data_IF_216859781000
#
_entry.id   IF_216859781000
#
_cell.length_a   1.000
_cell.length_b   1.000
_cell.length_c   1.000
_cell.angle_alpha   90.00
_cell.angle_beta   90.00
_cell.angle_gamma   90.00
#
_symmetry.space_group_name_H-M   'P 1'
#
loop_
_entity.id
_entity.type
_entity.pdbx_description
1 polymer ?
#
# COMPACT_ATOMS: atom_id res chain seq x y z
N UNK A 1 -3.09 -17.20 16.73
CA UNK A 1 -3.84 -18.16 16.78
C UNK A 1 -3.85 -19.03 16.01
N UNK A 2 -3.71 -18.43 14.12
CA UNK A 2 -3.16 -19.05 13.16
C UNK A 2 -1.68 -19.48 12.65
N UNK A 3 -0.88 -19.19 13.47
CA UNK A 3 0.62 -18.97 13.42
C UNK A 3 1.05 -17.71 12.60
N UNK A 4 0.06 -17.14 12.57
CA UNK A 4 0.39 -15.72 11.78
C UNK A 4 1.20 -14.74 12.60
N UNK A 5 2.35 -14.22 12.58
CA UNK A 5 2.79 -13.60 13.01
C UNK A 5 3.69 -11.69 11.96
N UNK A 6 3.35 -10.84 12.78
CA UNK A 6 4.01 -9.64 12.24
C UNK A 6 5.69 -9.02 13.17
N UNK A 7 6.44 -8.65 12.36
CA UNK A 7 7.61 -7.78 12.61
C UNK A 7 7.67 -6.85 11.97
N UNK A 8 8.60 -5.72 12.25
CA UNK A 8 9.01 -4.67 12.14
C UNK A 8 10.34 -5.41 10.99
N UNK A 9 10.77 -4.59 10.09
CA UNK A 9 12.03 -5.04 8.75
C UNK A 9 12.39 -3.53 8.88
N UNK A 10 13.77 -3.42 8.05
CA UNK A 10 14.17 -2.97 7.36
C UNK A 10 14.10 -3.11 5.74
N UNK A 11 15.36 -2.80 5.31
CA UNK A 11 15.51 -3.09 3.71
C UNK A 11 15.77 -4.57 3.49
N UNK A 12 16.31 -5.29 4.24
CA UNK A 12 16.54 -6.69 4.59
C UNK A 12 15.37 -7.65 3.91
N UNK A 13 14.50 -6.72 4.33
CA UNK A 13 12.84 -7.57 4.08
C UNK A 13 12.13 -6.69 2.14
N UNK A 14 12.60 -6.69 1.66
CA UNK A 14 12.24 -6.01 0.39
C UNK A 14 12.40 -7.04 -0.63
N UNK A 15 12.75 -7.99 -0.46
CA UNK A 15 12.52 -8.83 -1.44
C UNK A 15 11.69 -9.91 -1.02
N UNK A 16 11.17 -10.22 -0.07
CA UNK A 16 9.94 -10.77 0.28
C UNK A 16 8.82 -9.64 0.03
N UNK A 17 9.06 -8.14 0.35
CA UNK A 17 7.89 -7.68 0.35
C UNK A 17 7.61 -6.68 -1.58
N UNK A 18 8.74 -7.02 -2.01
CA UNK A 18 8.30 -6.45 -3.01
C UNK A 18 8.06 -7.29 -4.27
N UNK A 19 7.79 -8.44 -4.56
CA UNK A 19 7.32 -9.75 -4.71
C UNK A 19 5.59 -9.75 -4.30
N UNK A 20 5.33 -9.28 -3.19
CA UNK A 20 4.02 -8.99 -2.74
C UNK A 20 3.37 -8.01 -3.32
N UNK A 21 4.32 -6.51 -3.53
CA UNK A 21 3.34 -5.51 -4.30
C UNK A 21 3.32 -5.45 -5.40
N UNK A 22 4.39 -6.08 -6.28
CA UNK A 22 4.00 -6.37 -7.55
C UNK A 22 2.82 -7.37 -7.71
N UNK A 23 2.42 -8.23 -7.17
CA UNK A 23 1.07 -8.94 -7.25
C UNK A 23 -0.10 -8.24 -6.81
N UNK A 24 0.01 -7.31 -6.02
CA UNK A 24 -1.36 -6.62 -5.37
C UNK A 24 -1.30 -5.25 -6.29
N UNK A 25 -0.01 -4.74 -6.84
CA UNK A 25 -0.25 -3.97 -8.02
C UNK A 25 -0.69 -4.23 -9.42
N UNK A 26 -1.04 -5.20 -9.99
CA UNK A 26 -1.49 -6.09 -11.05
C UNK A 26 -2.62 -6.44 -10.46
N UNK A 27 -3.17 -7.30 -9.27
CA UNK A 27 -4.42 -7.61 -8.84
C UNK A 27 -5.50 -6.48 -9.25
N UNK A 28 -4.95 -4.92 -8.43
CA UNK A 28 -5.60 -3.96 -7.93
C UNK A 28 -5.71 -3.25 -9.08
N UNK A 29 -4.45 -3.02 -10.08
CA UNK A 29 -4.76 -2.47 -11.01
C UNK A 29 -4.22 -0.92 -10.75
N UNK A 30 -2.62 -0.75 -10.35
CA UNK A 30 -2.01 0.02 -9.90
C UNK A 30 -0.56 -0.05 -10.41
N UNK A 31 0.05 1.13 -10.90
CA UNK A 31 1.39 1.00 -10.59
C UNK A 31 2.44 1.03 -9.09
N UNK A 32 3.00 0.25 -8.93
CA UNK A 32 4.10 0.23 -8.21
C UNK A 32 5.50 1.31 -8.89
N UNK A 33 6.32 1.32 -7.26
CA UNK A 33 7.27 2.63 -7.62
C UNK A 33 8.42 0.88 -7.45
N UNK A 34 9.62 1.13 -7.64
CA UNK A 34 10.86 0.19 -7.70
C UNK A 34 11.19 -0.03 -6.83
N UNK A 35 12.01 -1.27 -6.50
CA UNK A 35 12.30 -1.79 -5.09
C UNK A 35 13.12 -0.31 -4.78
N UNK A 36 14.28 0.28 -5.55
CA UNK A 36 15.28 1.48 -5.51
C UNK A 36 14.53 2.60 -4.95
N UNK A 37 13.32 2.97 -5.42
CA UNK A 37 12.55 4.38 -4.34
C UNK A 37 12.19 3.69 -2.73
N UNK A 38 11.95 2.44 -2.24
CA UNK A 38 11.68 1.68 -0.89
C UNK A 38 12.86 1.67 -0.66
N UNK A 39 14.09 1.10 -1.17
CA UNK A 39 14.97 1.61 -0.30
C UNK A 39 15.57 2.39 0.16
N UNK A 40 15.45 3.64 -1.04
CA UNK A 40 15.86 5.63 -0.39
C UNK A 40 15.02 5.66 0.66
N UNK A 41 13.41 5.31 0.36
CA UNK A 41 12.61 6.08 1.66
C UNK A 41 12.97 5.30 2.82
N UNK A 42 13.07 3.82 2.97
CA UNK A 42 13.39 3.74 4.34
C UNK A 42 14.79 3.71 5.27
N UNK A 43 15.79 3.95 4.26
CA UNK A 43 16.79 4.40 4.57
C UNK A 43 16.95 6.05 5.07
N UNK A 44 16.55 6.92 3.89
CA UNK A 44 16.26 8.20 4.12
C UNK A 44 15.54 8.52 5.46
N UNK A 45 14.18 8.43 5.25
CA UNK A 45 13.82 8.84 6.81
C UNK A 45 13.92 7.81 8.05
N UNK A 46 14.92 7.26 7.95
CA UNK A 46 15.60 6.23 9.46
C UNK A 46 13.88 5.37 9.55
N UNK A 47 14.51 4.63 11.06
CA UNK A 47 13.30 3.37 11.68
C UNK A 47 12.68 4.05 12.65
N UNK A 48 13.15 5.13 12.90
CA UNK A 48 11.87 6.06 13.64
C UNK A 48 10.41 6.56 12.91
N UNK A 49 11.18 7.10 11.67
CA UNK A 49 9.86 7.67 10.71
C UNK A 49 9.47 7.39 9.95
N UNK A 50 9.71 5.58 9.15
CA UNK A 50 9.70 5.23 7.94
C UNK A 50 9.62 3.30 8.89
N UNK A 51 9.24 2.55 8.84
CA UNK A 51 9.38 0.88 8.97
C UNK A 51 8.29 0.66 7.75
N UNK A 52 9.00 -0.98 7.50
CA UNK A 52 8.24 -1.67 6.91
C UNK A 52 8.14 -2.95 7.77
N UNK A 53 6.86 -3.19 7.31
CA UNK A 53 6.08 -4.31 8.91
C UNK A 53 5.70 -5.48 7.77
N UNK A 54 6.36 -6.41 8.06
CA UNK A 54 6.25 -7.81 7.52
C UNK A 54 5.46 -8.90 8.32
N UNK A 55 4.34 -9.79 7.52
CA UNK A 55 3.53 -10.44 8.37
C UNK A 55 3.56 -11.68 7.59
N UNK A 56 4.16 -12.59 8.29
CA UNK A 56 4.59 -14.44 7.92
C UNK A 56 4.06 -15.32 8.48
N UNK A 57 4.05 -16.44 7.92
CA UNK A 57 3.69 -17.82 8.61
C UNK A 57 4.65 -18.76 8.02
N UNK A 58 5.04 -19.84 9.28
CA UNK A 58 6.03 -20.90 8.96
C UNK A 58 5.17 -22.25 8.74
N UNK A 59 5.60 -22.26 7.13
CA UNK A 59 5.30 -23.98 7.20
C UNK A 59 6.26 -24.53 6.26
N UNK A 60 6.45 -25.87 6.79
CA UNK A 60 7.85 -27.06 6.33
C UNK A 60 9.00 -26.34 6.64
N UNK A 61 8.94 -25.68 7.73
CA UNK A 61 10.17 -24.94 7.74
C UNK A 61 11.10 -23.83 7.02
N UNK A 62 9.90 -23.31 6.53
CA UNK A 62 9.88 -22.07 5.77
C UNK A 62 8.94 -20.90 6.00
N UNK A 63 9.87 -19.82 5.86
CA UNK A 63 9.14 -18.23 6.44
C UNK A 63 8.07 -18.06 5.07
N UNK A 64 6.81 -18.11 5.09
CA UNK A 64 6.27 -17.82 3.91
C UNK A 64 5.28 -16.06 4.07
N UNK A 65 5.65 -15.29 2.90
CA UNK A 65 5.70 -14.05 3.44
C UNK A 65 4.04 -13.46 2.96
N UNK A 66 3.37 -13.20 3.41
CA UNK A 66 1.72 -13.02 3.34
C UNK A 66 1.49 -11.56 3.07
N UNK A 67 1.85 -10.88 3.76
CA UNK A 67 2.00 -9.22 3.79
C UNK A 67 2.54 -7.96 3.81
N UNK A 68 3.12 -7.33 3.47
CA UNK A 68 3.35 -6.55 4.23
C UNK A 68 3.13 -4.68 3.96
N UNK A 69 3.48 -3.69 5.10
CA UNK A 69 3.32 -2.70 4.70
C UNK A 69 4.39 -1.71 5.14
N UNK A 70 4.50 -0.32 4.07
CA UNK A 70 5.21 0.38 4.65
C UNK A 70 4.64 1.91 5.34
N UNK A 71 4.70 1.76 6.47
CA UNK A 71 4.50 3.04 7.41
C UNK A 71 5.48 3.63 8.42
N UNK A 72 4.77 5.40 7.81
CA UNK A 72 5.28 6.09 8.20
C UNK A 72 4.87 7.35 9.64
N UNK A 73 5.82 7.74 10.47
CA UNK A 73 5.35 8.70 11.50
C UNK A 73 6.07 9.60 11.06
N UNK A 74 5.58 10.93 11.66
CA UNK A 74 5.74 12.14 12.09
C UNK A 74 5.19 13.31 12.53
N UNK A 75 5.03 13.72 13.51
CA UNK A 75 4.55 15.19 13.78
C UNK A 75 3.15 14.85 14.33
N UNK A 76 3.27 13.68 15.09
CA UNK A 76 2.00 12.90 16.02
C UNK A 76 1.26 12.55 15.00
N UNK A 77 1.53 12.03 13.78
CA UNK A 77 0.62 10.89 12.45
C UNK A 77 1.54 10.25 12.23
N UNK A 78 0.60 9.27 12.29
CA UNK A 78 1.51 8.07 11.47
C UNK A 78 0.46 7.51 10.22
N UNK A 79 1.11 7.36 9.07
CA UNK A 79 0.31 7.27 8.05
C UNK A 79 0.48 5.51 7.45
N UNK A 80 -0.43 4.86 7.07
CA UNK A 80 0.01 3.90 6.01
C UNK A 80 -0.12 3.88 4.38
N UNK A 81 0.89 3.61 4.23
CA UNK A 81 1.26 4.86 2.67
C UNK A 81 1.35 3.57 2.24
N UNK A 82 2.12 2.21 1.91
CA UNK A 82 1.79 1.13 0.98
C UNK A 82 1.91 -0.11 1.25
N UNK A 83 0.76 -0.88 0.94
CA UNK A 83 0.42 -2.09 1.30
C UNK A 83 0.43 -3.10 0.11
N UNK A 84 0.82 -4.40 0.49
CA UNK A 84 0.84 -5.08 0.02
C UNK A 84 0.15 -6.95 0.26
N UNK A 85 -0.16 -7.72 -0.02
CA UNK A 85 -0.78 -9.13 0.08
C UNK A 85 -1.06 -10.32 -1.11
N UNK A 86 -0.19 -11.57 -0.57
CA UNK A 86 -0.42 -12.39 -1.31
C UNK A 86 -1.70 -12.80 -1.87
N UNK A 87 -1.76 -13.60 -2.59
CA UNK A 87 -2.99 -14.34 -2.87
C UNK A 87 -3.18 -15.63 -2.44
N UNK A 88 -2.45 -15.97 -1.63
CA UNK A 88 -2.34 -17.47 -0.95
C UNK A 88 -2.96 -16.87 0.26
N UNK A 89 -3.56 -17.92 1.00
CA UNK A 89 -3.22 -17.80 2.66
C UNK A 89 -4.22 -16.94 3.28
N UNK A 90 -5.26 -16.46 2.68
CA UNK A 90 -6.07 -15.21 2.99
C UNK A 90 -7.17 -15.47 3.93
N UNK A 91 -7.47 -16.45 3.92
CA UNK A 91 -8.32 -17.03 5.03
C UNK A 91 -7.30 -17.06 6.58
N UNK A 92 -6.09 -16.93 6.75
CA UNK A 92 -5.16 -16.42 8.24
C UNK A 92 -5.22 -15.12 8.42
N UNK A 93 -5.96 -14.03 7.46
CA UNK A 93 -6.19 -12.54 8.16
C UNK A 93 -4.85 -12.00 8.30
N UNK A 94 -3.55 -12.27 7.71
CA UNK A 94 -2.86 -11.38 8.37
C UNK A 94 -2.82 -9.81 8.41
N UNK A 95 -3.50 -9.08 6.95
CA UNK A 95 -3.89 -7.29 6.77
C UNK A 95 -3.92 -7.15 8.47
N UNK A 96 -4.88 -7.55 9.03
CA UNK A 96 -5.72 -7.25 10.31
C UNK A 96 -4.74 -6.98 11.36
N UNK A 97 -3.60 -8.25 11.24
CA UNK A 97 -2.48 -8.09 12.33
C UNK A 97 -1.49 -7.27 12.25
N UNK A 98 -1.35 -7.12 10.41
CA UNK A 98 -0.20 -6.21 10.43
C UNK A 98 -0.94 -4.86 10.96
N UNK A 99 -2.14 -4.28 10.22
CA UNK A 99 -2.56 -2.99 10.81
C UNK A 99 -2.43 -2.94 12.32
N UNK A 100 -3.27 -3.92 12.81
CA UNK A 100 -2.99 -3.68 14.61
C UNK A 100 -1.73 -3.69 14.79
N UNK A 101 -0.52 -4.03 14.65
CA UNK A 101 0.88 -4.20 14.86
C UNK A 101 1.57 -2.09 14.57
N UNK A 102 1.22 -1.95 13.01
CA UNK A 102 1.15 -0.46 12.83
C UNK A 102 0.66 0.49 13.72
N UNK A 103 -0.14 0.29 14.07
CA UNK A 103 -0.93 0.92 15.63
C UNK A 103 -1.09 1.16 16.86
N UNK A 104 -0.14 -0.43 17.01
CA UNK A 104 0.70 -0.41 18.26
C UNK A 104 1.65 0.54 18.08
N UNK A 105 3.09 0.58 17.33
CA UNK A 105 3.82 1.56 16.61
C UNK A 105 3.22 3.08 16.57
N UNK A 106 2.48 3.17 16.12
CA UNK A 106 1.53 4.74 16.43
C UNK A 106 1.46 5.06 17.66
N UNK A 107 0.90 3.97 18.41
CA UNK A 107 0.64 4.62 20.05
C UNK A 107 2.03 4.64 20.92
N UNK A 108 3.52 3.82 20.84
CA UNK A 108 4.19 3.40 21.37
C UNK A 108 5.21 4.95 20.82
N UNK A 109 4.89 5.25 19.56
CA UNK A 109 5.39 6.72 19.37
C UNK A 109 4.61 8.23 19.23
N UNK A 110 3.45 8.05 20.48
CA UNK A 110 2.99 8.89 20.94
C UNK A 110 2.00 9.08 20.21
N UNK A 111 1.85 8.70 18.48
CA UNK A 111 0.83 9.34 17.63
C UNK A 111 -0.70 9.26 18.42
N UNK A 112 -1.13 10.79 17.93
CA UNK A 112 -2.77 10.77 18.25
C UNK A 112 -3.35 10.85 16.46
N UNK A 113 -2.96 10.62 15.39
CA UNK A 113 -3.57 10.26 14.77
C UNK A 113 -2.79 9.07 13.61
N UNK A 114 -4.11 8.19 13.70
CA UNK A 114 -3.49 6.85 12.47
C UNK A 114 -4.26 6.72 11.36
N UNK A 115 -3.86 7.12 10.45
CA UNK A 115 -4.49 7.67 9.14
C UNK A 115 -4.19 6.04 7.79
N UNK A 116 -5.34 5.83 7.54
CA UNK A 116 -5.51 4.40 6.88
C UNK A 116 -5.33 4.53 5.26
N UNK A 117 -5.29 6.39 5.13
CA UNK A 117 -4.65 6.77 3.67
C UNK A 117 -6.50 6.49 3.07
N UNK A 118 -6.86 7.00 1.77
CA UNK A 118 -7.66 6.75 0.77
C UNK A 118 -8.22 5.61 0.99
N UNK A 119 -9.71 5.81 0.43
CA UNK A 119 -10.48 4.93 0.67
C UNK A 119 -11.67 5.63 -0.54
N UNK A 120 -11.49 4.78 -1.35
CA UNK A 120 -12.42 4.90 -2.90
C UNK A 120 -13.71 4.36 -2.91
N UNK A 121 -14.46 4.76 -3.03
CA UNK A 121 -16.17 4.57 -3.23
C UNK A 121 -16.64 4.05 -2.12
N UNK A 122 -16.44 4.81 -1.28
CA UNK A 122 -16.85 3.91 0.12
C UNK A 122 -18.71 4.15 0.33
N UNK A 123 -19.33 4.86 -0.57
CA UNK A 123 -20.92 5.34 -0.70
C UNK A 123 -20.97 4.12 -1.65
N UNK A 124 -20.77 3.41 -2.14
CA UNK A 124 -21.39 2.12 -3.43
C UNK A 124 -20.73 1.25 -3.36
N UNK A 125 -21.18 0.08 -2.52
CA UNK A 125 -21.32 -1.22 -2.17
C UNK A 125 -20.94 -2.25 -3.49
N UNK A 126 -21.49 -1.87 -4.62
CA UNK A 126 -21.70 -2.13 -5.79
C UNK A 126 -20.12 -2.31 -6.23
N UNK A 127 -19.35 -1.30 -6.10
CA UNK A 127 -18.06 -0.69 -6.89
C UNK A 127 -16.69 -2.30 -6.32
N UNK A 128 -15.77 -2.74 -7.15
CA UNK A 128 -14.91 -3.95 -6.84
C UNK A 128 -14.00 -3.38 -5.72
N UNK A 129 -13.94 -1.95 -5.42
CA UNK A 129 -12.96 -2.05 -4.14
C UNK A 129 -13.57 -1.25 -2.86
N UNK A 130 -14.87 -1.50 -2.67
CA UNK A 130 -15.22 -0.89 -1.62
C UNK A 130 -15.14 -2.31 -0.32
N UNK A 131 -14.29 -3.26 -0.73
CA UNK A 131 -14.02 -4.49 0.17
C UNK A 131 -12.73 -3.40 0.86
N UNK A 132 -11.88 -2.32 0.44
CA UNK A 132 -11.03 -1.47 1.07
C UNK A 132 -11.57 -0.85 1.85
N UNK A 133 -12.89 0.06 1.56
CA UNK A 133 -13.56 0.45 3.00
C UNK A 133 -14.07 -0.42 3.92
N UNK A 134 -14.63 -1.64 3.72
CA UNK A 134 -15.35 -2.94 4.71
C UNK A 134 -14.08 -2.45 5.89
N UNK A 135 -12.56 -3.18 4.92
CA UNK A 135 -11.67 -3.60 5.62
C UNK A 135 -11.33 -2.57 6.72
N UNK A 136 -10.79 -1.41 6.46
CA UNK A 136 -10.61 0.11 7.04
C UNK A 136 -11.85 0.68 8.26
N UNK A 137 -13.30 0.14 8.06
CA UNK A 137 -14.32 0.42 8.75
C UNK A 137 -14.19 -0.64 9.93
N UNK A 138 -13.66 -1.98 9.59
CA UNK A 138 -13.08 -2.95 11.06
C UNK A 138 -12.76 -2.50 11.59
N UNK A 139 -11.60 -1.17 11.71
CA UNK A 139 -10.87 -0.88 12.37
C UNK A 139 -11.78 0.18 13.39
N UNK A 140 -13.12 0.55 13.13
CA UNK A 140 -13.31 1.86 14.14
C UNK A 140 -12.83 2.73 13.34
N UNK A 141 -12.63 3.23 12.20
CA UNK A 141 -11.90 4.08 12.13
C UNK A 141 -13.18 5.74 11.45
N UNK A 142 -12.99 6.41 11.41
CA UNK A 142 -13.45 8.05 11.15
C UNK A 142 -13.29 8.56 9.49
N UNK A 143 -14.44 8.31 8.88
CA UNK A 143 -14.43 9.09 7.45
C UNK A 143 -13.92 10.99 7.23
N UNK A 144 -12.99 10.79 6.99
CA UNK A 144 -12.83 12.40 6.94
C UNK A 144 -12.93 12.35 4.87
N UNK A 145 -13.47 13.86 5.10
CA UNK A 145 -13.43 14.28 3.48
C UNK A 145 -12.67 15.33 3.77
N UNK A 146 -11.62 15.78 2.90
CA UNK A 146 -10.80 17.20 2.69
C UNK A 146 -11.44 17.64 1.40
N UNK A 147 -11.45 19.29 1.71
CA UNK A 147 -11.75 20.09 0.68
C UNK A 147 -11.33 20.46 -0.67
N UNK A 148 -10.47 19.04 -0.83
CA UNK A 148 -9.61 18.66 -2.31
C UNK A 148 -8.48 19.86 -2.34
N UNK A 149 -8.07 19.57 -3.45
CA UNK A 149 -6.92 20.14 -4.22
C UNK A 149 -7.06 21.89 -4.88
N UNK A 150 -6.61 22.73 -4.38
CA UNK A 150 -5.84 23.76 -4.85
C UNK A 150 -5.25 24.34 -5.51
N UNK A 151 -5.65 25.01 -6.76
CA UNK A 151 -4.61 24.93 -7.54
C UNK A 151 -4.69 26.65 -8.21
N UNK A 152 -3.65 27.33 -7.92
CA UNK A 152 -3.33 28.64 -8.80
C UNK A 152 -2.35 28.35 -9.75
N UNK A 153 -2.97 28.70 -10.67
CA UNK A 153 -2.13 28.79 -12.61
C UNK A 153 -1.58 30.39 -12.58
N UNK A 154 -0.07 29.62 -12.47
CA UNK A 154 0.72 31.19 -13.01
C UNK A 154 0.99 31.68 -14.49
N UNK A 155 0.96 30.30 -15.06
CA UNK A 155 1.57 30.23 -16.60
C UNK A 155 0.65 29.44 -17.44
N UNK A 156 -0.51 29.58 -17.49
CA UNK A 156 -2.10 28.84 -18.20
C UNK A 156 -1.46 27.60 -19.25
N UNK A 157 -0.68 27.96 -20.46
CA UNK A 157 0.22 27.86 -21.58
C UNK A 157 0.50 26.54 -21.02
N UNK A 158 1.68 26.71 -19.78
CA UNK A 158 2.44 25.70 -19.08
C UNK A 158 1.73 24.41 -18.99
N UNK A 159 0.71 24.76 -18.00
CA UNK A 159 -0.17 23.94 -17.31
C UNK A 159 -0.88 23.09 -18.50
N UNK A 160 -1.30 23.85 -19.47
CA UNK A 160 -1.77 22.83 -20.78
C UNK A 160 -0.75 21.68 -21.11
N UNK A 161 0.65 22.15 -21.18
CA UNK A 161 1.89 21.49 -21.60
C UNK A 161 1.97 20.22 -20.55
N UNK A 162 2.43 21.12 -19.24
CA UNK A 162 2.28 19.55 -18.89
C UNK A 162 0.76 18.41 -18.18
N UNK A 163 -0.25 19.02 -18.70
CA UNK A 163 -1.32 18.19 -18.37
C UNK A 163 -1.28 17.22 -19.54
N UNK A 164 -0.69 17.34 -20.72
CA UNK A 164 -0.51 16.79 -22.04
C UNK A 164 0.19 15.69 -22.04
N UNK A 165 1.81 16.19 -21.02
CA UNK A 165 2.85 15.46 -21.00
C UNK A 165 2.17 14.18 -20.02
N UNK A 166 1.43 14.69 -18.75
CA UNK A 166 1.09 13.65 -17.56
C UNK A 166 -0.21 12.54 -18.19
N UNK A 167 -0.95 13.29 -19.50
CA UNK A 167 -1.86 12.33 -19.96
C UNK A 167 -1.10 10.97 -20.90
N UNK A 168 0.18 11.29 -21.70
CA UNK A 168 0.84 10.24 -22.19
C UNK A 168 1.57 9.60 -21.50
N UNK A 169 1.96 9.84 -20.20
CA UNK A 169 2.42 8.82 -19.04
C UNK A 169 1.91 8.19 -18.84
N UNK A 170 0.44 8.48 -18.18
CA UNK A 170 -0.44 7.99 -17.68
C UNK A 170 -0.98 6.28 -19.19
N UNK A 171 -1.49 7.22 -20.04
CA UNK A 171 -1.65 6.30 -21.07
C UNK A 171 -0.53 5.24 -21.26
N UNK A 172 0.73 5.61 -21.36
CA UNK A 172 1.69 4.55 -21.00
C UNK A 172 1.81 3.37 -19.86
N UNK A 173 1.36 3.87 -18.99
CA UNK A 173 1.94 3.15 -18.17
C UNK A 173 -0.29 2.33 -18.18
N UNK A 174 -1.13 2.56 -18.62
CA UNK A 174 -2.15 1.51 -18.48
C UNK A 174 -1.46 0.68 -19.95
N UNK A 175 -1.02 0.93 -21.10
CA UNK A 175 -1.03 0.09 -21.91
C UNK A 175 0.30 -0.77 -21.85
N UNK A 176 1.40 -0.59 -20.87
CA UNK A 176 1.83 -1.94 -19.99
C UNK A 176 1.42 -2.60 -18.76
N UNK A 177 0.11 -1.78 -18.13
CA UNK A 177 -0.54 -2.71 -17.21
C UNK A 177 -1.30 -3.56 -18.03
N UNK A 178 -1.92 -3.26 -19.18
CA UNK A 178 -2.94 -4.01 -20.34
C UNK A 178 -2.15 -5.25 -20.75
N UNK A 179 -0.87 -4.88 -20.99
CA UNK A 179 0.40 -6.06 -21.22
C UNK A 179 0.30 -7.12 -20.43
N UNK A 180 0.55 -6.52 -19.26
CA UNK A 180 0.89 -7.78 -17.89
C UNK A 180 -0.07 -8.50 -17.51
N UNK A 181 -1.36 -7.90 -18.04
CA UNK A 181 -2.58 -8.71 -17.62
C UNK A 181 -2.70 -9.82 -18.53
N UNK A 182 -2.74 -9.39 -19.73
CA UNK A 182 -2.78 -9.98 -20.93
C UNK A 182 -1.90 -11.62 -20.98
N UNK A 183 -0.34 -10.92 -20.29
CA UNK A 183 0.00 -11.94 -20.48
C UNK A 183 -0.13 -13.07 -18.96
N UNK A 184 -0.55 -12.60 -18.20
CA UNK A 184 -0.95 -13.55 -17.06
C UNK A 184 -2.43 -14.04 -17.39
N UNK A 185 -2.89 -14.22 -17.86
CA UNK A 185 -4.24 -14.91 -18.60
C UNK A 185 -3.77 -15.83 -19.34
N UNK A 186 -2.88 -15.86 -20.03
CA UNK A 186 -2.16 -16.94 -21.48
C UNK A 186 -1.21 -17.86 -20.79
N UNK A 187 -0.81 -17.51 -19.00
CA UNK A 187 0.17 -18.18 -18.55
C UNK A 187 -0.90 -18.94 -17.59
N UNK A 188 -2.02 -18.64 -17.73
CA UNK A 188 -3.29 -19.53 -16.66
C UNK A 188 -3.99 -20.33 -17.79
N UNK A 189 -3.90 -20.49 -18.61
CA UNK A 189 -4.56 -21.38 -20.28
C UNK A 189 -3.17 -21.85 -20.32
#
# INVERSE_FOLDING_TARGET
>A
RKGVYCKACGTEALDDFYPLMQATGIRDGFSIRSKEYFVKMLNGLGPEHCRLFMCYVDEDGKQIPLSGAVTTQYAGKTCYVYGASANHHRNLYPNYLMQWTMINWALEGKNYIYDFQGIPFYNDETNPNYGVYKFKKGFNGEVVTYEGEFFYIFKPFMKKVVDFCEKIVMDRHERKRQKLLKNRNKDMQ
#
